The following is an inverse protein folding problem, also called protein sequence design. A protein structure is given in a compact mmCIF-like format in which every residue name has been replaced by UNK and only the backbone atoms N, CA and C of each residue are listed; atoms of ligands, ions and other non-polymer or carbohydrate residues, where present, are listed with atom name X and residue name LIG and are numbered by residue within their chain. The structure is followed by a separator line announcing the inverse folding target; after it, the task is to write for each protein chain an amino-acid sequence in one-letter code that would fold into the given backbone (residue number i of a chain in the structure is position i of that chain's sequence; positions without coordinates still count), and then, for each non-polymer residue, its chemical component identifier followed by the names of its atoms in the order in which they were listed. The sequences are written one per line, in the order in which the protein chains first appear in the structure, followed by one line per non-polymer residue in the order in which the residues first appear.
data_IF_978454844782
#
_entry.id   IF_978454844782
#
_cell.length_a   1.000
_cell.length_b   1.000
_cell.length_c   1.000
_cell.angle_alpha   90.00
_cell.angle_beta   90.00
_cell.angle_gamma   90.00
#
_symmetry.space_group_name_H-M   'P 1'
#
loop_
_entity.id
_entity.type
_entity.pdbx_description
1 polymer ?
#
# COMPACT_ATOMS: atom_id res chain seq x y z
N UNK A 1 45.90 11.25 -39.57
CA UNK A 1 45.35 11.42 -41.10
C UNK A 1 45.93 10.11 -41.21
N UNK A 2 44.94 9.31 -41.30
CA UNK A 2 43.55 9.42 -41.91
C UNK A 2 42.40 8.07 -41.37
N UNK A 3 41.32 8.79 -41.45
CA UNK A 3 40.31 7.51 -41.04
C UNK A 3 39.74 6.62 -41.96
N UNK A 4 39.27 5.55 -40.92
CA UNK A 4 38.86 4.15 -41.87
C UNK A 4 37.50 3.98 -40.82
N UNK A 5 36.57 4.76 -41.92
CA UNK A 5 35.02 4.95 -42.11
C UNK A 5 34.45 3.36 -42.40
N UNK A 6 33.90 2.94 -41.41
CA UNK A 6 32.57 1.97 -41.09
C UNK A 6 31.21 2.43 -41.94
N UNK A 7 31.00 2.43 -43.36
CA UNK A 7 29.46 2.77 -43.18
C UNK A 7 28.66 1.17 -43.65
N UNK A 8 27.87 0.57 -43.02
CA UNK A 8 27.04 -0.39 -43.77
C UNK A 8 25.52 0.64 -43.40
N UNK A 9 24.83 0.39 -44.65
CA UNK A 9 23.52 0.86 -45.07
C UNK A 9 23.04 -0.10 -45.53
N UNK A 10 21.65 0.29 -45.68
CA UNK A 10 20.23 -0.22 -46.31
C UNK A 10 19.61 -1.69 -45.55
N UNK A 11 18.25 -1.76 -45.74
CA UNK A 11 17.15 -0.74 -46.25
C UNK A 11 15.95 -0.97 -45.09
N UNK A 12 14.90 -0.21 -44.92
CA UNK A 12 13.51 -0.28 -44.74
C UNK A 12 12.86 -0.73 -46.08
N UNK A 13 12.74 -1.73 -46.02
CA UNK A 13 11.71 -2.27 -47.06
C UNK A 13 10.39 -2.12 -46.23
N UNK A 14 9.32 -1.03 -46.71
CA UNK A 14 8.08 -1.05 -46.66
C UNK A 14 7.16 -2.49 -47.39
N UNK A 15 5.90 -3.21 -46.51
CA UNK A 15 5.66 -3.78 -47.05
C UNK A 15 4.32 -3.63 -45.98
N UNK A 16 2.93 -2.62 -47.16
CA UNK A 16 1.57 -1.92 -46.59
C UNK A 16 0.97 -3.01 -47.44
N UNK A 17 -0.26 -3.68 -46.54
CA UNK A 17 -1.46 -4.05 -47.84
C UNK A 17 -1.51 -5.83 -47.77
N UNK A 18 -2.45 -6.26 -47.61
CA UNK A 18 -3.59 -6.60 -46.91
C UNK A 18 -3.80 -7.22 -46.40
N UNK A 19 -4.98 -7.53 -45.34
CA UNK A 19 -6.42 -8.35 -45.11
C UNK A 19 -7.09 -8.10 -43.79
N UNK A 20 -7.51 -7.23 -43.38
CA UNK A 20 -8.89 -7.54 -42.62
C UNK A 20 -9.78 -8.25 -43.42
N UNK A 21 -11.20 -9.32 -43.23
CA UNK A 21 -11.72 -9.63 -42.07
C UNK A 21 -11.91 -10.64 -41.68
N UNK A 22 -11.86 -11.34 -40.55
CA UNK A 22 -12.69 -11.90 -39.72
C UNK A 22 -12.84 -11.79 -38.44
N UNK A 23 -14.03 -12.10 -38.17
CA UNK A 23 -14.86 -11.60 -36.90
C UNK A 23 -15.09 -12.64 -36.36
N UNK A 24 -14.23 -13.29 -35.05
CA UNK A 24 -14.63 -14.88 -34.53
C UNK A 24 -13.42 -14.95 -33.26
N UNK A 25 -14.20 -15.30 -32.35
CA UNK A 25 -13.60 -15.65 -30.84
C UNK A 25 -13.02 -14.79 -30.40
N UNK A 26 -13.75 -14.43 -29.03
CA UNK A 26 -13.20 -13.53 -27.82
C UNK A 26 -12.27 -15.23 -27.17
N UNK A 27 -11.22 -15.12 -27.27
CA UNK A 27 -10.63 -16.30 -26.16
C UNK A 27 -10.16 -15.61 -24.81
N UNK A 28 -11.26 -16.51 -24.04
CA UNK A 28 -11.40 -15.66 -22.55
C UNK A 28 -9.96 -16.47 -22.24
N UNK A 29 -9.36 -15.73 -22.06
CA UNK A 29 -7.97 -16.03 -20.86
C UNK A 29 -8.61 -16.31 -19.72
N UNK A 30 -8.52 -17.16 -19.26
CA UNK A 30 -8.94 -17.94 -17.86
C UNK A 30 -7.39 -18.12 -17.44
N UNK A 31 -7.14 -17.22 -16.54
CA UNK A 31 -6.12 -17.52 -15.43
C UNK A 31 -6.43 -18.73 -14.19
N UNK A 32 -5.91 -19.67 -14.31
CA UNK A 32 -5.67 -20.32 -13.25
C UNK A 32 -4.95 -19.60 -12.23
N UNK A 33 -5.36 -18.94 -11.34
CA UNK A 33 -5.24 -18.09 -10.03
C UNK A 33 -5.14 -19.51 -9.07
N UNK A 34 -4.44 -20.60 -9.75
CA UNK A 34 -3.99 -21.82 -7.89
C UNK A 34 -3.34 -20.43 -6.69
N UNK A 35 -4.89 -20.18 -6.08
CA UNK A 35 -4.67 -19.89 -4.47
C UNK A 35 -4.26 -20.82 -3.53
N UNK A 36 -2.49 -20.28 -3.52
CA UNK A 36 -1.72 -21.48 -2.88
C UNK A 36 -2.47 -21.55 -1.68
N UNK A 37 -2.29 -22.50 -0.64
CA UNK A 37 -2.87 -22.78 0.76
C UNK A 37 -3.03 -21.25 1.61
N UNK A 38 -3.64 -21.14 1.88
CA UNK A 38 -3.68 -20.54 3.31
C UNK A 38 -2.95 -21.18 4.19
N UNK A 39 -1.61 -20.60 4.88
CA UNK A 39 -0.86 -20.86 6.01
C UNK A 39 -1.73 -19.73 7.16
N UNK A 40 -2.42 -20.59 8.35
CA UNK A 40 -2.78 -19.73 9.50
C UNK A 40 -1.28 -19.40 10.32
N UNK A 41 -1.00 -18.39 10.01
CA UNK A 41 -0.40 -17.32 11.16
C UNK A 41 -0.65 -16.86 12.38
N UNK A 42 -0.47 -17.80 13.13
CA UNK A 42 -0.58 -17.53 14.44
C UNK A 42 0.67 -16.71 15.36
N UNK A 43 1.06 -15.51 14.84
CA UNK A 43 1.55 -15.07 15.92
C UNK A 43 1.06 -14.15 17.19
N UNK A 44 1.22 -15.03 18.24
CA UNK A 44 0.67 -14.47 19.28
C UNK A 44 2.15 -13.29 19.41
N UNK A 45 1.89 -12.12 19.84
CA UNK A 45 2.70 -11.06 20.16
C UNK A 45 2.53 -10.42 21.55
N UNK A 46 3.33 -10.80 22.57
CA UNK A 46 3.31 -10.05 23.80
C UNK A 46 3.24 -8.79 24.37
N UNK A 47 2.67 -7.99 24.48
CA UNK A 47 2.66 -6.71 24.39
C UNK A 47 3.62 -5.74 26.23
N UNK A 48 5.20 -5.94 25.91
CA UNK A 48 5.49 -5.53 26.80
C UNK A 48 5.11 -4.22 27.45
N UNK A 49 4.77 -4.45 28.57
CA UNK A 49 3.87 -2.97 28.94
C UNK A 49 5.28 -2.47 29.93
N UNK A 50 5.29 -0.89 29.43
CA UNK A 50 6.44 -0.01 30.62
C UNK A 50 6.25 1.00 30.20
N UNK A 51 6.13 1.96 31.34
CA UNK A 51 5.90 3.33 31.47
C UNK A 51 6.63 4.26 31.15
N UNK A 52 6.07 5.49 30.57
CA UNK A 52 6.54 7.15 31.07
C UNK A 52 5.89 7.68 29.55
N UNK A 53 4.69 8.34 30.38
CA UNK A 53 4.33 9.76 29.95
C UNK A 53 3.31 10.31 29.83
N UNK A 54 2.22 10.20 30.52
CA UNK A 54 0.88 10.28 30.79
C UNK A 54 0.42 11.08 32.06
N UNK A 55 0.55 12.95 31.51
CA UNK A 55 0.23 13.58 32.31
C UNK A 55 -1.56 13.39 32.06
N UNK A 56 -1.73 12.66 33.35
CA UNK A 56 -3.00 12.60 33.76
C UNK A 56 -3.74 13.93 35.05
N UNK A 57 -4.35 14.69 34.37
CA UNK A 57 -4.99 15.42 35.15
C UNK A 57 -6.22 14.53 35.41
N UNK A 58 -6.48 14.77 36.90
CA UNK A 58 -6.95 14.37 38.04
C UNK A 58 -8.00 15.45 38.66
N UNK A 59 -9.26 15.78 37.72
CA UNK A 59 -10.38 16.41 38.07
C UNK A 59 -10.97 15.87 39.52
N UNK A 60 -10.56 16.39 40.42
CA UNK A 60 -11.85 16.55 41.84
C UNK A 60 -12.89 15.69 41.44
N UNK A 61 -13.68 14.80 41.75
CA UNK A 61 -15.43 14.66 41.84
C UNK A 61 -15.94 15.59 42.65
N UNK A 62 -16.45 16.21 42.11
CA UNK A 62 -17.66 17.19 42.91
C UNK A 62 -18.70 16.24 42.86
N UNK A 63 -19.52 15.63 44.04
CA UNK A 63 -20.50 14.74 44.49
C UNK A 63 -21.79 15.72 44.33
N UNK A 64 -22.77 15.74 42.69
CA UNK A 64 -23.70 15.53 42.55
C UNK A 64 -24.21 15.09 41.48
N UNK A 65 -24.76 14.13 40.95
CA UNK A 65 -26.00 14.09 39.89
C UNK A 65 -25.57 13.59 38.77
N UNK A 66 -26.11 13.04 37.93
CA UNK A 66 -26.65 12.41 36.63
C UNK A 66 -25.40 11.69 36.02
N UNK A 67 -25.83 10.76 35.27
CA UNK A 67 -24.95 9.57 34.50
C UNK A 67 -24.83 10.54 33.38
N UNK A 68 -23.88 11.03 32.56
CA UNK A 68 -23.44 10.98 31.05
C UNK A 68 -22.93 10.57 30.80
N UNK A 69 -23.13 9.35 29.73
CA UNK A 69 -22.01 9.07 28.69
C UNK A 69 -20.84 9.90 28.47
N UNK A 70 -20.01 10.34 29.12
CA UNK A 70 -19.36 11.15 28.45
C UNK A 70 -18.55 10.21 27.01
N UNK A 71 -18.99 10.21 25.96
CA UNK A 71 -18.65 10.14 24.07
C UNK A 71 -17.40 10.69 24.48
N UNK A 72 -15.78 9.99 24.83
CA UNK A 72 -14.58 10.15 24.73
C UNK A 72 -14.41 10.36 23.27
N UNK A 73 -14.97 11.38 22.19
CA UNK A 73 -14.58 11.81 20.96
C UNK A 73 -12.77 12.18 20.88
N UNK A 74 -11.64 11.05 21.09
CA UNK A 74 -10.55 11.52 20.57
C UNK A 74 -10.03 12.09 19.24
N UNK A 75 -10.23 13.23 19.10
CA UNK A 75 -9.83 14.40 18.19
C UNK A 75 -8.17 14.13 18.31
N UNK A 76 -7.76 13.57 17.41
CA UNK A 76 -6.24 13.72 17.15
C UNK A 76 -5.99 14.83 17.20
N UNK A 77 -5.17 16.11 17.66
CA UNK A 77 -4.66 17.15 17.40
C UNK A 77 -4.01 16.84 15.82
N UNK A 78 -4.00 17.85 15.13
CA UNK A 78 -3.36 17.74 13.53
C UNK A 78 -1.45 17.66 13.93
N UNK A 79 -1.03 17.82 15.27
CA UNK A 79 0.50 17.41 15.54
C UNK A 79 0.47 16.56 16.18
N UNK A 80 -0.26 15.26 16.39
CA UNK A 80 0.03 14.33 16.98
C UNK A 80 -0.14 13.51 15.64
N UNK A 81 -1.09 13.85 14.61
CA UNK A 81 -1.20 12.89 13.31
C UNK A 81 0.25 13.26 12.44
N UNK A 82 0.72 14.40 12.00
CA UNK A 82 1.90 14.72 11.65
C UNK A 82 2.82 13.70 11.93
N UNK A 83 3.16 13.66 13.17
CA UNK A 83 4.17 12.77 14.11
C UNK A 83 4.15 11.90 13.63
N UNK A 84 3.14 11.08 13.66
CA UNK A 84 2.50 9.72 13.55
C UNK A 84 2.50 9.42 11.58
N UNK A 85 2.65 10.17 11.07
CA UNK A 85 2.97 9.91 9.58
C UNK A 85 4.40 10.06 9.49
N UNK A 86 4.74 11.04 10.06
CA UNK A 86 7.09 10.60 9.89
C UNK A 86 7.69 9.73 10.49
N UNK A 87 6.75 9.13 11.62
CA UNK A 87 6.95 7.53 12.06
C UNK A 87 6.57 6.64 10.92
N UNK A 88 5.63 6.31 10.61
CA UNK A 88 5.36 5.46 9.34
C UNK A 88 6.46 5.40 8.46
N UNK A 89 6.51 7.09 8.03
CA UNK A 89 7.24 7.00 6.64
C UNK A 89 9.12 6.46 7.28
N UNK A 90 9.46 7.10 8.22
CA UNK A 90 10.22 6.47 9.22
C UNK A 90 10.94 4.73 8.89
N UNK A 91 9.11 4.21 9.37
CA UNK A 91 9.30 3.10 9.58
C UNK A 91 9.10 2.31 8.20
N UNK A 92 9.34 2.76 6.59
CA UNK A 92 8.96 2.20 5.53
C UNK A 92 10.29 2.62 5.08
N UNK A 93 11.04 3.47 5.40
CA UNK A 93 12.92 3.46 4.94
C UNK A 93 13.64 2.61 5.67
N UNK A 94 12.97 2.32 6.58
CA UNK A 94 13.53 1.68 7.51
C UNK A 94 13.92 -0.26 6.79
N UNK A 95 13.12 -0.60 5.67
CA UNK A 95 12.84 -1.88 4.65
C UNK A 95 14.16 -1.75 4.36
N UNK A 96 14.81 -0.65 3.60
CA UNK A 96 15.91 -0.61 2.82
C UNK A 96 17.30 -0.79 3.78
N UNK A 97 16.88 -1.25 4.45
CA UNK A 97 18.35 -1.46 5.75
C UNK A 97 17.96 -2.77 5.75
N UNK A 98 16.58 -3.99 5.81
CA UNK A 98 16.46 -5.24 6.10
C UNK A 98 17.72 -5.78 5.16
N UNK A 99 18.02 -7.14 6.03
CA UNK A 99 19.02 -8.08 5.38
C UNK A 99 17.70 -9.58 5.26
N UNK A 100 18.13 -10.07 4.13
CA UNK A 100 17.37 -11.62 4.20
C UNK A 100 16.23 -11.38 3.14
N UNK A 101 16.24 -10.68 2.42
CA UNK A 101 15.32 -10.70 1.23
C UNK A 101 15.73 -11.97 -0.03
N UNK A 102 14.57 -12.00 -0.51
CA UNK A 102 15.33 -13.59 -1.30
C UNK A 102 16.26 -13.59 -2.01
N UNK A 103 15.98 -12.94 -3.05
CA UNK A 103 17.20 -12.30 -3.87
C UNK A 103 17.55 -10.53 -4.53
N UNK A 104 18.59 -10.73 -5.62
CA UNK A 104 18.88 -9.48 -5.80
C UNK A 104 17.68 -8.72 -6.50
N UNK A 105 16.87 -9.29 -7.13
CA UNK A 105 15.53 -8.75 -7.45
C UNK A 105 14.15 -8.00 -6.52
N UNK A 106 14.48 -8.42 -5.65
CA UNK A 106 13.28 -8.40 -4.05
C UNK A 106 14.21 -7.30 -3.93
N UNK A 107 15.64 -7.36 -3.94
CA UNK A 107 16.35 -6.33 -3.29
C UNK A 107 15.76 -4.44 -4.29
N UNK A 108 16.79 -5.40 -5.83
CA UNK A 108 15.86 -3.62 -6.52
C UNK A 108 14.06 -3.67 -6.42
N UNK A 109 12.91 -4.16 -6.45
CA UNK A 109 11.92 -4.71 -6.09
C UNK A 109 11.49 -3.27 -5.14
N UNK A 110 12.11 -3.64 -4.16
CA UNK A 110 12.43 -3.18 -2.55
C UNK A 110 12.75 -1.50 -2.81
N UNK A 111 13.67 -1.30 -3.70
CA UNK A 111 13.58 -0.05 -4.01
C UNK A 111 13.28 0.99 -4.35
N UNK A 112 12.43 0.10 -5.73
CA UNK A 112 11.50 1.01 -6.06
C UNK A 112 10.35 0.84 -5.59
N UNK A 113 9.69 -0.01 -4.86
CA UNK A 113 8.33 0.05 -3.80
C UNK A 113 8.24 1.40 -2.74
N UNK A 114 9.72 1.20 -2.03
CA UNK A 114 9.85 2.01 -1.16
C UNK A 114 9.13 3.66 -1.57
N UNK A 115 9.81 4.19 -2.44
CA UNK A 115 9.56 5.51 -3.08
C UNK A 115 8.21 5.38 -3.31
N UNK A 116 7.41 4.55 -3.87
CA UNK A 116 6.15 4.69 -4.48
C UNK A 116 5.19 4.65 -3.32
N UNK A 117 5.22 3.59 -2.01
CA UNK A 117 4.86 3.76 -1.05
C UNK A 117 4.74 5.10 -0.07
N UNK A 118 5.93 5.24 -0.36
CA UNK A 118 6.05 6.86 0.08
C UNK A 118 5.52 7.72 -0.07
N UNK A 119 5.11 7.93 -1.14
CA UNK A 119 4.80 8.96 -2.08
C UNK A 119 2.82 8.82 -2.27
N UNK A 120 2.20 7.62 -1.79
CA UNK A 120 1.37 7.19 -1.35
C UNK A 120 0.79 7.49 -0.17
N UNK A 121 1.39 7.82 0.92
CA UNK A 121 1.38 8.17 2.19
C UNK A 121 1.39 9.67 2.36
N UNK A 122 2.39 10.33 1.43
CA UNK A 122 2.22 11.82 1.13
C UNK A 122 0.37 12.05 0.84
N UNK A 123 0.02 11.30 -0.24
CA UNK A 123 -1.59 11.78 -0.68
C UNK A 123 -2.54 11.23 -0.02
N UNK A 124 -2.27 10.82 1.12
CA UNK A 124 -3.68 10.13 2.15
C UNK A 124 -3.90 11.31 3.00
N UNK A 125 -5.26 11.62 2.29
CA UNK A 125 -6.32 12.32 3.06
C UNK A 125 -6.23 12.40 4.63
N UNK A 126 -6.21 13.32 5.67
CA UNK A 126 -5.80 13.31 7.05
C UNK A 126 -7.45 12.62 7.85
N UNK A 127 -8.44 12.43 7.17
CA UNK A 127 -9.46 12.00 7.39
C UNK A 127 -9.36 10.55 7.73
N UNK A 128 -8.43 9.38 6.64
CA UNK A 128 -8.32 8.38 7.03
C UNK A 128 -7.46 7.50 7.70
N UNK A 129 -7.24 6.95 8.34
CA UNK A 129 -6.50 6.40 9.11
C UNK A 129 -4.70 6.10 8.56
N UNK A 130 -3.65 6.12 9.21
CA UNK A 130 -2.92 5.62 8.66
C UNK A 130 -2.94 4.09 8.42
N UNK A 131 -2.01 3.09 7.27
CA UNK A 131 -2.13 2.23 7.57
C UNK A 131 -0.57 1.99 8.46
N UNK A 132 -0.96 0.27 8.58
CA UNK A 132 0.73 -0.43 9.08
C UNK A 132 1.40 -0.59 7.75
N UNK A 133 2.62 -0.64 7.86
CA UNK A 133 3.64 -0.94 7.15
C UNK A 133 3.94 -2.52 7.30
N UNK A 134 4.14 -3.04 6.19
CA UNK A 134 4.91 -3.87 5.91
C UNK A 134 5.70 -4.95 5.01
N UNK A 135 6.35 -5.49 4.53
CA UNK A 135 7.22 -6.13 3.73
C UNK A 135 7.35 -7.14 3.36
N UNK A 136 7.15 -7.89 2.63
CA UNK A 136 7.11 -9.13 1.60
C UNK A 136 8.35 -9.43 1.52
N UNK A 137 8.90 -11.00 1.46
CA UNK A 137 10.48 -11.84 1.35
C UNK A 137 10.81 -11.34 -0.29
N UNK A 138 9.50 -11.05 -1.22
CA UNK A 138 10.24 -10.46 -2.34
C UNK A 138 10.07 -9.16 -3.22
N UNK A 139 10.89 -8.43 -1.51
CA UNK A 139 10.35 -7.30 -1.82
C UNK A 139 9.46 -6.51 -1.59
N UNK A 140 8.17 -6.34 -2.15
CA UNK A 140 6.52 -5.88 -2.03
C UNK A 140 6.62 -5.42 -0.82
N UNK A 141 6.37 -3.60 -0.74
CA UNK A 141 5.73 -3.18 0.23
C UNK A 141 4.06 -2.77 0.30
N UNK A 142 3.47 -3.27 1.64
CA UNK A 142 2.42 -3.48 1.77
C UNK A 142 1.87 -2.42 3.14
N UNK A 143 1.29 -1.79 2.81
CA UNK A 143 0.15 -0.83 3.30
C UNK A 143 -1.08 -1.72 4.08
N UNK A 144 -1.64 -1.96 5.38
CA UNK A 144 -2.11 -2.42 5.99
C UNK A 144 -3.06 -1.15 6.71
N UNK A 145 -4.47 -1.66 6.48
CA UNK A 145 -5.65 -0.94 7.26
C UNK A 145 -6.68 -2.29 8.15
N UNK A 146 -6.16 -2.32 9.56
CA UNK A 146 -7.22 -3.05 10.25
C UNK A 146 -8.25 -2.06 11.18
N UNK A 147 -9.22 -1.95 11.15
CA UNK A 147 -9.97 -1.07 12.17
C UNK A 147 -11.47 -2.48 12.09
N UNK A 148 -11.51 -3.23 13.87
CA UNK A 148 -12.44 -4.21 13.97
C UNK A 148 -12.86 -5.22 12.66
N UNK A 149 -13.69 -4.62 12.25
CA UNK A 149 -14.03 -5.80 10.87
C UNK A 149 -13.46 -5.46 9.50
N UNK A 150 -13.77 -3.61 9.16
CA UNK A 150 -13.02 -3.28 7.90
C UNK A 150 -11.20 -3.75 8.14
N UNK A 151 -11.01 -4.02 6.87
CA UNK A 151 -9.69 -4.49 6.25
C UNK A 151 -9.64 -3.68 5.09
N UNK A 152 -8.24 -2.75 4.73
CA UNK A 152 -7.89 -2.84 3.08
C UNK A 152 -6.42 -3.11 3.33
N UNK A 153 -5.75 -2.87 2.20
CA UNK A 153 -4.11 -3.58 1.61
C UNK A 153 -3.96 -3.20 0.28
N UNK A 154 -2.88 -1.65 0.81
CA UNK A 154 -2.37 -1.68 -0.69
C UNK A 154 -0.59 -2.25 -1.31
N UNK A 155 -0.61 -2.68 -2.23
CA UNK A 155 1.12 -3.39 -2.32
C UNK A 155 1.65 -2.36 -3.67
N UNK A 156 2.59 -2.65 -3.34
CA UNK A 156 3.64 -1.68 -3.91
C UNK A 156 5.28 -2.52 -4.58
N UNK A 157 5.14 -2.71 -6.06
CA UNK A 157 5.76 -3.70 -6.61
C UNK A 157 6.75 -2.94 -7.52
N UNK A 158 7.06 -1.39 -6.80
CA UNK A 158 8.15 -1.12 -7.85
C UNK A 158 7.80 -0.59 -9.37
N UNK A 159 6.84 -1.00 -10.01
CA UNK A 159 6.64 -0.22 -11.32
C UNK A 159 5.45 1.17 -11.75
N UNK A 160 5.55 2.07 -10.80
CA UNK A 160 4.75 3.08 -11.06
C UNK A 160 3.51 2.65 -10.49
N UNK A 161 2.85 1.22 -10.25
CA UNK A 161 1.68 1.02 -10.09
C UNK A 161 1.59 0.39 -8.96
N UNK A 162 0.22 0.07 -8.44
CA UNK A 162 0.00 -0.41 -7.09
C UNK A 162 -1.44 -1.17 -7.03
N UNK A 163 -1.28 -2.15 -6.32
CA UNK A 163 -2.61 -3.01 -6.20
C UNK A 163 -3.09 -3.02 -4.86
N UNK A 164 -4.59 -2.76 -4.90
CA UNK A 164 -5.51 -2.37 -3.31
C UNK A 164 -6.63 -3.41 -3.74
N UNK A 165 -6.79 -4.10 -2.57
CA UNK A 165 -7.60 -4.70 -2.11
C UNK A 165 -8.38 -4.42 -0.58
N UNK A 166 -9.85 -4.11 -0.37
CA UNK A 166 -10.61 -3.89 0.62
C UNK A 166 -11.35 -5.07 1.15
N UNK A 167 -11.93 -5.03 2.07
CA UNK A 167 -12.87 -6.55 2.68
C UNK A 167 -14.46 -5.68 2.66
N UNK A 168 -15.08 -6.68 1.83
CA UNK A 168 -16.49 -6.34 2.00
C UNK A 168 -17.21 -7.86 1.93
N UNK A 169 -18.79 -7.76 2.55
CA UNK A 169 -19.30 -8.40 2.59
C UNK A 169 -18.68 -10.05 2.84
N UNK A 170 -17.63 -9.96 3.51
CA UNK A 170 -16.88 -11.23 4.24
C UNK A 170 -16.00 -11.69 3.05
N UNK A 171 -15.25 -10.92 2.41
CA UNK A 171 -14.52 -11.66 1.58
C UNK A 171 -13.83 -10.47 1.16
N UNK A 172 -12.29 -10.72 0.39
CA UNK A 172 -11.33 -9.56 -0.11
C UNK A 172 -12.16 -9.14 -1.80
N UNK A 173 -12.30 -7.65 -2.11
CA UNK A 173 -12.70 -7.63 -2.93
C UNK A 173 -11.62 -6.75 -3.88
N UNK A 174 -11.04 -6.86 -4.87
CA UNK A 174 -9.87 -5.80 -5.56
C UNK A 174 -10.37 -4.60 -5.80
N UNK A 175 -9.67 -3.34 -5.73
CA UNK A 175 -9.83 -2.32 -6.20
C UNK A 175 -10.42 -2.01 -7.88
N UNK A 176 -10.86 -1.11 -8.17
CA UNK A 176 -11.84 -0.86 -9.15
C UNK A 176 -11.01 -0.67 -10.58
N UNK A 177 -9.64 -0.07 -10.15
CA UNK A 177 -8.95 0.14 -10.95
C UNK A 177 -7.10 -0.22 -10.67
N UNK A 178 -6.15 -0.29 -10.81
CA UNK A 178 -4.57 -0.42 -11.07
C UNK A 178 -4.54 0.61 -10.50
N UNK A 179 -3.94 1.48 -9.65
CA UNK A 179 -3.54 3.02 -9.08
C UNK A 179 -2.00 3.31 -9.60
N UNK A 180 -2.12 4.60 -9.90
CA UNK A 180 -0.50 5.30 -9.99
C UNK A 180 -0.26 5.62 -9.28
N UNK A 181 1.08 5.28 -8.50
CA UNK A 181 1.64 6.51 -7.44
C UNK A 181 1.92 7.64 -7.47
N UNK A 182 1.18 8.95 -6.64
CA UNK A 182 1.53 10.21 -7.41
C UNK A 182 -0.07 10.66 -8.09
N UNK A 183 -0.84 9.30 -8.16
CA UNK A 183 -1.89 9.68 -9.04
C UNK A 183 -2.89 10.17 -8.26
N UNK A 184 -2.76 10.34 -6.68
CA UNK A 184 -3.58 9.87 -5.91
C UNK A 184 -4.38 8.82 -5.32
N UNK A 185 -5.49 8.74 -4.18
CA UNK A 185 -5.75 7.70 -3.60
C UNK A 185 -7.25 7.40 -4.33
N UNK A 186 -7.10 6.54 -5.09
CA UNK A 186 -8.35 5.90 -5.79
C UNK A 186 -9.73 5.83 -4.85
N UNK A 187 -10.89 6.40 -5.78
CA UNK A 187 -12.14 7.15 -4.92
C UNK A 187 -12.83 6.11 -4.21
N UNK A 188 -12.59 4.73 -4.90
CA UNK A 188 -13.09 3.81 -4.05
C UNK A 188 -12.80 3.21 -2.74
N UNK A 189 -11.36 3.39 -2.60
CA UNK A 189 -10.27 2.99 -1.47
C UNK A 189 -10.83 4.09 -0.20
N UNK A 190 -10.91 5.41 -0.93
CA UNK A 190 -11.22 6.61 0.22
C UNK A 190 -12.39 6.44 0.60
N UNK A 191 -13.55 6.50 -0.14
CA UNK A 191 -15.00 6.01 0.09
C UNK A 191 -14.88 4.62 1.09
N UNK A 192 -13.92 3.89 1.06
CA UNK A 192 -14.37 2.65 2.01
C UNK A 192 -13.29 2.76 3.22
N UNK A 193 -12.62 3.36 3.14
CA UNK A 193 -11.41 3.96 4.61
C UNK A 193 -12.34 5.09 5.43
N UNK A 194 -12.70 5.91 4.40
CA UNK A 194 -13.43 7.35 4.96
C UNK A 194 -14.80 6.71 5.67
N UNK A 195 -15.84 5.75 5.10
CA UNK A 195 -16.85 5.62 5.61
C UNK A 195 -16.49 4.75 6.89
#
# INVERSE_FOLDING_TARGET
MTPIAYRNSFPLTSVISALSPDLGKAEQFEFPVQIGQLVPFDLKWSFGTDLHGSIFSIVKPNAAGAADVAEIVIETRPTDRAREKLLLERSIIRFLSLEGLEDEEAEKQLFAAVPEALVFISELPPEIPLPQPSIAFDGMVTLEWRDGTKKATAMFEGDNDYGYTYFRNGSFVPGQNTAIAGGGIPQDLKDYLGA
#
